data_IF_047213967429
#
_entry.id   IF_047213967429
#
_cell.length_a   1.000
_cell.length_b   1.000
_cell.length_c   1.000
_cell.angle_alpha   90.00
_cell.angle_beta   90.00
_cell.angle_gamma   90.00
#
_symmetry.space_group_name_H-M   'P 1'
#
loop_
_entity.id
_entity.type
_entity.pdbx_description
1 polymer ?
#
# COMPACT_ATOMS: atom_id res chain seq x y z
N UNK A 1 -25.19 -34.32 3.20
CA UNK A 1 -25.10 -32.37 3.66
C UNK A 1 -24.10 -32.60 2.79
N UNK A 2 -24.12 -31.38 1.64
CA UNK A 2 -22.62 -31.88 1.02
C UNK A 2 -21.81 -30.22 1.55
N UNK A 3 -20.46 -30.94 1.60
CA UNK A 3 -19.59 -29.87 2.28
C UNK A 3 -19.04 -28.89 1.23
N UNK A 4 -19.66 -27.66 1.51
CA UNK A 4 -19.18 -26.40 0.92
C UNK A 4 -17.80 -26.57 0.71
N UNK A 5 -16.84 -26.93 -0.59
CA UNK A 5 -15.75 -26.58 -0.29
C UNK A 5 -15.94 -25.18 -0.47
N UNK A 6 -15.00 -24.58 0.59
CA UNK A 6 -14.31 -22.86 0.84
C UNK A 6 -13.89 -22.63 -0.31
N UNK A 7 -13.59 -21.61 -0.97
CA UNK A 7 -12.96 -21.54 -2.31
C UNK A 7 -11.59 -21.82 -2.09
N UNK A 8 -10.87 -22.36 -2.99
CA UNK A 8 -9.43 -22.28 -2.84
C UNK A 8 -8.50 -21.04 -2.89
N UNK A 9 -7.42 -21.31 -1.95
CA UNK A 9 -6.74 -20.64 -1.55
C UNK A 9 -5.47 -20.08 -2.70
N UNK A 10 -5.30 -19.02 -3.52
CA UNK A 10 -4.38 -18.68 -4.85
C UNK A 10 -3.67 -18.10 -4.10
N UNK A 11 -2.26 -17.91 -4.17
CA UNK A 11 -0.71 -17.12 -3.82
C UNK A 11 -0.84 -16.28 -4.72
N UNK A 12 -0.45 -14.79 -4.81
CA UNK A 12 -0.45 -13.79 -5.44
C UNK A 12 1.16 -13.00 -4.76
N UNK A 13 2.33 -12.72 -5.50
CA UNK A 13 3.11 -11.47 -4.91
C UNK A 13 2.62 -9.96 -5.58
N UNK A 14 2.88 -9.23 -5.12
CA UNK A 14 2.44 -7.80 -5.82
C UNK A 14 3.05 -7.18 -5.22
N UNK A 15 3.65 -5.84 -6.41
CA UNK A 15 4.39 -4.83 -6.14
C UNK A 15 6.46 -5.45 -6.64
N UNK A 16 6.58 -6.58 -7.46
CA UNK A 16 7.36 -7.32 -7.49
C UNK A 16 8.27 -6.49 -7.87
N UNK A 17 9.42 -6.15 -7.76
CA UNK A 17 10.88 -6.00 -7.97
C UNK A 17 12.23 -6.85 -7.63
N UNK A 18 11.90 -7.50 -8.57
CA UNK A 18 13.40 -8.61 -8.49
C UNK A 18 13.13 -9.57 -7.17
N UNK A 19 14.18 -10.61 -7.50
CA UNK A 19 13.71 -11.82 -6.68
C UNK A 19 13.48 -11.56 -5.27
N UNK A 20 12.36 -12.86 -5.11
CA UNK A 20 11.73 -12.56 -3.61
C UNK A 20 11.14 -11.15 -3.41
N UNK A 21 11.40 -10.60 -4.55
CA UNK A 21 10.27 -9.26 -4.09
C UNK A 21 9.18 -9.25 -3.70
N UNK A 22 8.30 -8.38 -3.48
CA UNK A 22 6.65 -7.68 -3.68
C UNK A 22 5.97 -8.21 -1.85
N UNK A 23 5.14 -8.21 -2.08
CA UNK A 23 4.16 -8.19 -0.78
C UNK A 23 3.09 -9.72 -1.06
N UNK A 24 3.63 -11.04 -0.19
CA UNK A 24 2.31 -11.58 -0.83
C UNK A 24 0.96 -11.42 -0.39
N UNK A 25 -0.04 -12.50 -1.04
CA UNK A 25 -1.35 -12.10 -0.82
C UNK A 25 -2.02 -13.53 -0.72
N UNK A 26 -2.58 -14.37 0.23
CA UNK A 26 -3.64 -15.49 -0.18
C UNK A 26 -4.53 -14.46 -0.53
N UNK A 27 -4.95 -15.36 -1.55
CA UNK A 27 -6.51 -14.88 -2.47
C UNK A 27 -7.40 -15.72 -2.73
N UNK A 28 -8.79 -15.73 -2.05
CA UNK A 28 -9.90 -16.42 -2.30
C UNK A 28 -10.84 -15.74 -3.34
N UNK A 29 -10.79 -16.88 -5.05
CA UNK A 29 -11.37 -16.33 -6.20
C UNK A 29 -13.17 -16.15 -5.44
N UNK A 30 -13.35 -17.09 -5.32
CA UNK A 30 -14.72 -17.23 -4.59
C UNK A 30 -15.18 -17.27 -3.22
N UNK A 31 -15.35 -16.00 -2.30
CA UNK A 31 -16.15 -16.08 -0.53
C UNK A 31 -17.25 -16.43 -0.70
N UNK A 32 -17.87 -16.53 -1.47
CA UNK A 32 -19.06 -16.84 -1.55
C UNK A 32 -19.85 -18.05 0.18
N UNK A 33 -20.45 -18.07 1.14
CA UNK A 33 -20.55 -18.14 2.42
C UNK A 33 -19.75 -18.21 3.55
N UNK A 34 -17.96 -17.56 2.98
CA UNK A 34 -17.76 -17.77 4.07
C UNK A 34 -17.79 -16.66 5.01
N UNK A 35 -17.83 -17.25 6.54
CA UNK A 35 -18.02 -16.47 7.46
C UNK A 35 -16.62 -15.38 7.57
N UNK A 36 -16.36 -14.24 8.48
CA UNK A 36 -15.41 -13.23 8.95
C UNK A 36 -14.82 -13.99 9.79
N UNK A 37 -14.79 -14.90 9.96
CA UNK A 37 -13.78 -16.14 11.31
C UNK A 37 -12.91 -17.04 10.28
N UNK A 38 -13.85 -17.63 9.13
CA UNK A 38 -13.23 -18.39 7.90
C UNK A 38 -11.94 -17.59 7.55
N UNK A 39 -12.48 -16.22 7.13
CA UNK A 39 -11.45 -15.49 6.60
C UNK A 39 -10.50 -15.28 7.15
N UNK A 40 -10.88 -14.51 8.18
CA UNK A 40 -9.60 -14.44 9.38
C UNK A 40 -8.79 -15.82 9.42
N UNK A 41 -9.39 -17.06 9.35
CA UNK A 41 -8.66 -18.24 9.48
C UNK A 41 -7.79 -18.73 8.03
N UNK A 42 -7.85 -18.60 6.83
CA UNK A 42 -7.09 -17.77 6.23
C UNK A 42 -5.91 -17.27 6.60
N UNK A 43 -5.94 -15.56 6.85
CA UNK A 43 -4.89 -15.19 7.05
C UNK A 43 -4.21 -15.25 7.84
N UNK A 44 -4.42 -15.69 9.26
CA UNK A 44 -4.10 -16.40 10.26
C UNK A 44 -3.11 -17.56 9.89
N UNK A 45 -3.53 -18.62 8.91
CA UNK A 45 -2.31 -19.84 8.51
C UNK A 45 -1.90 -19.21 7.66
N UNK A 46 -1.93 -18.36 6.68
CA UNK A 46 -0.71 -18.00 5.79
C UNK A 46 -0.01 -16.48 6.52
N UNK A 47 -0.35 -15.76 7.82
CA UNK A 47 0.61 -15.26 8.19
C UNK A 47 0.46 -13.42 7.26
N UNK A 48 -0.58 -13.21 6.50
CA UNK A 48 -0.70 -12.49 5.80
C UNK A 48 -1.95 -12.05 5.38
N UNK A 49 -1.55 -10.52 4.98
CA UNK A 49 -2.96 -9.94 4.79
C UNK A 49 -3.56 -11.06 3.24
N UNK A 50 -4.88 -11.13 3.70
CA UNK A 50 -5.84 -12.10 2.38
C UNK A 50 -7.13 -10.92 1.85
N UNK A 51 -6.72 -11.58 0.58
CA UNK A 51 -8.54 -11.08 -0.12
C UNK A 51 -9.21 -11.93 -0.40
N UNK A 52 -10.50 -11.51 -0.49
CA UNK A 52 -11.57 -12.22 -0.51
C UNK A 52 -12.84 -11.25 -1.61
N UNK A 53 -12.87 -12.42 -2.71
CA UNK A 53 -13.65 -11.73 -3.95
C UNK A 53 -15.06 -11.98 -3.67
N UNK A 54 -16.41 -11.49 -3.50
CA UNK A 54 -17.64 -11.58 -3.77
C UNK A 54 -18.05 -10.98 -5.08
N UNK A 55 -19.21 -11.55 -5.31
CA UNK A 55 -20.17 -10.69 -5.90
C UNK A 55 -20.64 -9.69 -5.63
N UNK A 56 -20.57 -8.55 -6.75
CA UNK A 56 -21.30 -7.25 -6.88
C UNK A 56 -22.56 -7.33 -6.32
N UNK A 57 -22.99 -6.39 -4.76
CA UNK A 57 -24.12 -6.79 -4.53
C UNK A 57 -25.26 -5.07 -4.73
N UNK A 58 -24.23 -4.32 -5.59
CA UNK A 58 -25.08 -3.06 -5.65
C UNK A 58 -24.92 -2.72 -7.45
N UNK A 59 -25.74 -1.70 -7.92
CA UNK A 59 -25.78 -1.69 -9.73
C UNK A 59 -24.45 -0.62 -9.80
N UNK A 60 -23.84 -1.06 -10.76
CA UNK A 60 -22.33 0.02 -11.40
C UNK A 60 -21.04 -0.37 -10.16
N UNK A 61 -20.95 -1.95 -9.31
CA UNK A 61 -20.08 -2.51 -8.78
C UNK A 61 -20.22 -3.83 -9.83
N UNK A 62 -18.42 -3.99 -10.11
CA UNK A 62 -18.21 -5.17 -10.32
C UNK A 62 -17.92 -6.63 -9.38
N UNK A 63 -17.06 -5.69 -8.34
CA UNK A 63 -17.27 -7.07 -7.22
C UNK A 63 -17.01 -6.22 -5.88
N UNK A 64 -17.21 -6.92 -5.07
CA UNK A 64 -16.84 -6.59 -3.33
C UNK A 64 -15.69 -7.20 -2.94
N UNK A 65 -14.85 -6.64 -2.14
CA UNK A 65 -13.56 -7.21 -1.62
C UNK A 65 -13.77 -7.11 -0.45
N UNK A 66 -13.05 -7.72 0.16
CA UNK A 66 -12.41 -7.90 1.83
C UNK A 66 -11.58 -8.31 2.02
N UNK A 67 -10.91 -7.95 2.59
CA UNK A 67 -9.49 -8.03 3.55
C UNK A 67 -9.27 -8.15 4.84
N UNK A 68 -8.41 -9.06 5.15
CA UNK A 68 -7.76 -9.68 6.41
C UNK A 68 -6.41 -10.03 6.41
N UNK A 69 -6.08 -9.08 7.92
CA UNK A 69 -5.33 -9.51 8.26
C UNK A 69 -5.25 -10.57 9.90
N UNK A 70 -4.13 -11.34 9.81
CA UNK A 70 -4.19 -11.99 11.22
C UNK A 70 -5.07 -11.51 12.07
N UNK A 71 -5.01 -10.57 12.55
CA UNK A 71 -5.62 -10.39 13.42
C UNK A 71 -7.32 -9.61 13.36
N UNK A 72 -7.56 -9.16 12.46
CA UNK A 72 -8.54 -8.30 12.19
C UNK A 72 -9.13 -7.87 10.95
N UNK A 73 -10.22 -7.52 10.72
CA UNK A 73 -10.44 -7.42 8.92
C UNK A 73 -10.22 -5.69 8.70
N UNK A 74 -9.62 -5.53 7.92
CA UNK A 74 -9.11 -4.45 7.05
C UNK A 74 -10.42 -3.57 6.18
N UNK A 75 -10.20 -2.06 6.35
CA UNK A 75 -11.66 -1.21 5.48
C UNK A 75 -10.44 -1.32 3.98
N UNK A 76 -9.52 -1.59 3.74
CA UNK A 76 -8.51 -1.29 2.60
C UNK A 76 -7.11 -1.47 2.10
N UNK A 77 -6.96 -2.40 1.52
CA UNK A 77 -5.80 -2.97 1.30
C UNK A 77 -5.10 -2.73 -0.15
N UNK A 78 -4.38 -1.74 -0.30
CA UNK A 78 -3.97 -1.05 -1.83
C UNK A 78 -3.12 -2.21 -2.77
N UNK A 79 -2.23 -3.28 -2.32
CA UNK A 79 -1.65 -4.19 -2.95
C UNK A 79 -2.30 -5.85 -2.61
N UNK A 80 -3.37 -5.90 -2.00
CA UNK A 80 -4.09 -6.98 -1.97
C UNK A 80 -5.10 -6.61 -3.68
N UNK A 81 -5.79 -5.62 -3.30
CA UNK A 81 -6.56 -4.76 -4.47
C UNK A 81 -5.86 -5.08 -5.75
N UNK A 82 -4.61 -4.51 -6.32
CA UNK A 82 -4.28 -4.28 -7.48
C UNK A 82 -4.41 -5.94 -7.67
N UNK A 83 -3.42 -6.83 -7.19
CA UNK A 83 -3.05 -8.11 -6.97
C UNK A 83 -4.18 -9.02 -7.72
N UNK A 84 -5.74 -8.85 -6.55
CA UNK A 84 -6.83 -9.26 -6.97
C UNK A 84 -7.44 -8.95 -8.10
N UNK A 85 -7.08 -7.80 -8.09
CA UNK A 85 -7.56 -7.16 -9.92
C UNK A 85 -6.93 -7.65 -10.96
N UNK A 86 -5.69 -8.45 -10.47
CA UNK A 86 -4.93 -8.54 -11.32
C UNK A 86 -5.11 -10.30 -11.65
N UNK A 87 -5.04 -10.82 -10.92
CA UNK A 87 -5.81 -11.82 -11.02
C UNK A 87 -7.22 -12.66 -11.80
N UNK A 88 -8.10 -11.39 -11.27
CA UNK A 88 -9.45 -11.46 -12.26
C UNK A 88 -9.20 -11.51 -13.28
N UNK A 89 -8.48 -10.62 -13.94
CA UNK A 89 -7.66 -10.35 -15.61
C UNK A 89 -7.00 -11.63 -15.96
N UNK A 90 -5.97 -12.52 -15.43
CA UNK A 90 -5.62 -13.27 -16.06
C UNK A 90 -7.07 -14.61 -15.71
N UNK A 91 -7.72 -14.68 -14.76
CA UNK A 91 -8.58 -15.91 -15.08
C UNK A 91 -9.76 -15.24 -15.85
N UNK A 92 -9.86 -13.94 -16.53
CA UNK A 92 -10.59 -14.00 -17.76
C UNK A 92 -11.62 -13.72 -17.10
N UNK A 93 -12.16 -13.11 -15.63
CA UNK A 93 -13.19 -12.46 -15.40
C UNK A 93 -12.93 -11.21 -15.34
N UNK A 94 -12.10 -10.61 -15.74
CA UNK A 94 -12.19 -8.85 -15.99
C UNK A 94 -11.80 -8.73 -17.54
N UNK A 95 -12.81 -8.18 -18.30
CA UNK A 95 -12.56 -8.46 -19.68
C UNK A 95 -12.23 -6.67 -20.15
N UNK A 96 -13.04 -6.27 -19.07
CA UNK A 96 -13.66 -4.50 -19.80
C UNK A 96 -12.26 -3.40 -19.63
N UNK A 97 -11.83 -2.58 -19.85
CA UNK A 97 -11.05 -1.43 -20.01
C UNK A 97 -11.03 -0.88 -18.66
N UNK A 98 -12.10 -0.74 -17.46
CA UNK A 98 -12.12 -0.54 -16.03
C UNK A 98 -12.88 -1.29 -15.57
N UNK A 99 -12.80 -1.16 -14.11
CA UNK A 99 -14.20 -1.94 -13.45
C UNK A 99 -14.00 -1.07 -11.79
N UNK A 100 -14.89 -1.25 -10.93
CA UNK A 100 -15.06 -0.77 -10.45
C UNK A 100 -15.35 -1.67 -8.91
N UNK A 101 -14.48 -1.38 -7.80
CA UNK A 101 -14.91 -2.42 -6.71
C UNK A 101 -15.01 -1.80 -5.41
N UNK A 102 -16.23 -2.59 -4.75
CA UNK A 102 -16.54 -2.31 -3.03
C UNK A 102 -15.46 -2.50 -2.08
N UNK A 103 -15.37 -1.69 -1.58
CA UNK A 103 -14.73 -2.34 -0.50
C UNK A 103 -15.06 -1.41 1.00
N UNK A 104 -14.79 -1.73 2.23
CA UNK A 104 -15.45 -0.96 3.17
C UNK A 104 -14.75 0.44 3.57
N UNK A 105 -13.88 0.87 2.81
CA UNK A 105 -13.66 2.24 2.73
C UNK A 105 -13.95 3.27 1.74
N UNK A 106 -14.38 2.53 0.61
CA UNK A 106 -15.67 2.63 -0.28
C UNK A 106 -15.51 2.40 -1.51
N UNK A 107 -15.85 2.91 -3.07
CA UNK A 107 -15.23 2.25 -4.05
C UNK A 107 -13.99 2.89 -4.59
N UNK A 108 -13.58 1.73 -5.18
CA UNK A 108 -12.27 1.45 -6.23
C UNK A 108 -12.25 1.80 -7.22
N UNK A 109 -12.30 3.13 -8.15
CA UNK A 109 -12.29 2.79 -9.53
C UNK A 109 -10.77 1.77 -9.60
N UNK A 110 -10.57 1.15 -10.97
CA UNK A 110 -9.38 0.47 -11.62
C UNK A 110 -9.21 0.57 -12.95
N UNK A 111 -8.66 0.15 -13.53
CA UNK A 111 -8.30 0.73 -14.88
C UNK A 111 -6.81 -0.62 -15.50
N UNK A 112 -6.83 -1.18 -16.34
CA UNK A 112 -6.35 -2.10 -17.14
C UNK A 112 -5.57 -1.04 -18.11
N UNK A 113 -4.20 -1.18 -17.61
CA UNK A 113 -2.75 -0.82 -18.96
C UNK A 113 -2.43 -2.16 -19.68
N UNK A 114 -3.00 -2.34 -21.17
CA UNK A 114 -3.03 -3.38 -21.79
C UNK A 114 -1.47 -3.26 -22.36
N UNK A 115 -1.15 -2.23 -22.36
CA UNK A 115 0.52 -1.87 -23.08
C UNK A 115 1.66 -2.62 -21.50
N UNK A 116 1.38 -2.66 -20.74
CA UNK A 116 1.88 -2.84 -19.85
C UNK A 116 1.76 -4.10 -18.71
N UNK A 117 0.53 -4.52 -19.43
CA UNK A 117 -0.07 -5.95 -18.43
C UNK A 117 0.16 -5.55 -17.04
N UNK A 118 -0.83 -3.98 -16.46
CA UNK A 118 -0.73 -4.30 -15.44
C UNK A 118 -2.07 -2.93 -15.18
N UNK A 119 -2.38 -3.72 -13.45
CA UNK A 119 -3.75 -2.79 -12.87
C UNK A 119 -3.19 -1.68 -12.11
N UNK A 120 -4.01 -0.34 -12.39
CA UNK A 120 -3.77 0.87 -12.08
C UNK A 120 -5.10 0.70 -11.09
N UNK A 121 -5.09 1.23 -9.86
CA UNK A 121 -6.42 1.54 -8.55
C UNK A 121 -6.29 3.04 -8.53
N UNK A 122 -7.42 3.46 -8.10
CA UNK A 122 -7.74 4.65 -7.73
C UNK A 122 -7.36 4.96 -6.25
N UNK A 123 -6.83 5.94 -5.69
CA UNK A 123 -6.74 6.45 -4.15
C UNK A 123 -6.89 7.97 -4.21
N UNK A 124 -7.57 8.65 -2.85
CA UNK A 124 -8.05 9.61 -2.91
C UNK A 124 -6.98 10.84 -3.01
N UNK A 125 -7.39 11.97 -2.97
CA UNK A 125 -7.03 13.10 -2.60
C UNK A 125 -6.10 13.03 -0.94
N UNK A 126 -4.67 13.27 -1.21
CA UNK A 126 -3.87 13.18 0.59
C UNK A 126 -4.69 14.03 0.92
N UNK A 127 -4.94 13.79 2.30
CA UNK A 127 -5.06 14.52 4.00
C UNK A 127 -3.78 14.84 4.80
N UNK A 128 -3.19 15.88 5.08
CA UNK A 128 -2.27 16.30 5.69
C UNK A 128 -2.90 16.69 7.01
N UNK A 129 -1.78 16.47 7.89
CA UNK A 129 -2.15 16.99 9.44
C UNK A 129 -0.31 16.84 10.34
N UNK A 130 -0.16 18.29 10.58
CA UNK A 130 1.03 17.90 11.60
C UNK A 130 0.96 17.04 12.74
N UNK A 131 1.85 17.01 12.69
CA UNK A 131 2.75 15.64 14.17
C UNK A 131 3.14 16.86 15.45
N UNK A 132 2.65 16.79 16.33
CA UNK A 132 3.31 17.99 17.34
C UNK A 132 4.43 17.41 17.83
N UNK A 133 5.78 18.44 17.48
CA UNK A 133 6.92 18.82 17.73
C UNK A 133 7.23 17.62 18.93
N UNK A 134 7.03 17.56 19.99
CA UNK A 134 7.44 16.36 21.30
C UNK A 134 6.77 14.76 20.97
N UNK A 135 5.76 15.12 19.94
CA UNK A 135 5.45 13.72 19.86
C UNK A 135 6.40 13.37 18.11
N UNK A 136 6.73 14.13 17.35
CA UNK A 136 7.53 13.85 16.12
C UNK A 136 8.41 12.92 17.40
N UNK A 137 9.36 14.14 18.13
CA UNK A 137 10.47 13.56 19.07
C UNK A 137 10.16 11.63 18.88
N UNK A 138 9.34 11.59 19.97
CA UNK A 138 9.03 10.69 20.21
C UNK A 138 8.60 9.41 18.91
N UNK A 139 8.34 9.96 17.99
CA UNK A 139 8.16 8.97 16.39
C UNK A 139 9.80 8.52 16.31
N UNK A 140 10.76 9.57 16.18
CA UNK A 140 12.29 9.60 15.34
C UNK A 140 12.33 8.65 16.75
N UNK A 141 12.65 8.85 18.12
CA UNK A 141 13.24 8.31 18.80
C UNK A 141 12.74 6.39 19.03
N UNK A 142 11.52 6.31 18.60
CA UNK A 142 11.08 4.63 18.54
C UNK A 142 11.62 4.31 17.24
N UNK A 143 11.92 5.15 15.80
CA UNK A 143 13.03 4.62 14.78
C UNK A 143 14.04 4.41 15.10
N UNK A 144 14.83 4.79 16.21
CA UNK A 144 16.23 4.84 16.36
C UNK A 144 17.16 4.98 15.18
N UNK A 145 17.39 5.84 14.51
CA UNK A 145 18.41 6.25 13.54
C UNK A 145 19.69 6.28 14.31
N UNK A 146 21.00 5.53 13.59
CA UNK A 146 22.02 5.36 14.66
C UNK A 146 23.10 6.69 14.45
N UNK A 147 22.17 7.69 13.78
CA UNK A 147 23.34 8.90 13.66
C UNK A 147 22.08 10.16 14.63
N UNK A 148 22.80 10.64 15.39
CA UNK A 148 22.09 12.14 15.04
C UNK A 148 21.85 12.81 13.98
N UNK A 149 20.61 13.72 13.81
CA UNK A 149 20.36 14.54 12.96
C UNK A 149 19.99 13.21 11.83
N UNK A 150 20.37 12.81 11.50
CA UNK A 150 19.71 11.08 10.42
C UNK A 150 18.34 11.70 9.95
N UNK A 151 16.84 12.36 9.98
CA UNK A 151 15.93 12.77 10.26
C UNK A 151 15.71 13.79 10.22
N UNK A 152 14.54 14.58 9.45
CA UNK A 152 14.08 16.17 9.01
C UNK A 152 13.12 16.49 9.67
N UNK A 153 12.54 17.36 10.22
CA UNK A 153 11.71 17.90 10.57
C UNK A 153 10.65 18.81 9.37
N UNK A 154 9.55 18.55 9.48
CA UNK A 154 8.40 18.55 10.63
C UNK A 154 8.30 17.06 10.02
N UNK A 155 7.66 15.68 11.05
CA UNK A 155 6.80 14.86 11.43
C UNK A 155 5.43 14.98 10.64
N UNK A 156 4.84 14.24 9.52
CA UNK A 156 3.57 14.46 9.21
C UNK A 156 2.81 13.40 8.78
N UNK A 157 1.56 13.62 9.19
CA UNK A 157 0.48 12.35 9.35
C UNK A 157 -0.36 12.58 8.07
N UNK A 158 -0.53 11.78 6.92
CA UNK A 158 -0.73 11.65 5.40
C UNK A 158 -1.57 10.73 5.16
N UNK A 159 -2.78 11.21 4.84
CA UNK A 159 -3.72 9.66 5.07
C UNK A 159 -4.24 10.13 3.17
N UNK A 160 -4.48 8.79 2.76
CA UNK A 160 -5.42 8.82 1.84
C UNK A 160 -6.59 7.75 2.42
N UNK A 161 -6.43 6.57 2.43
CA UNK A 161 -7.62 6.06 3.05
C UNK A 161 -6.99 5.60 4.45
N UNK A 162 -5.95 5.17 5.01
CA UNK A 162 -5.71 5.33 6.60
C UNK A 162 -4.45 6.06 6.76
N UNK A 163 -4.53 6.80 8.10
CA UNK A 163 -3.37 7.83 8.14
C UNK A 163 -1.88 7.14 8.39
N UNK A 164 -1.09 7.47 7.85
CA UNK A 164 0.44 7.00 8.26
C UNK A 164 1.62 8.25 8.18
N UNK A 165 2.61 7.37 9.51
CA UNK A 165 3.23 9.10 9.59
C UNK A 165 4.53 8.90 8.89
N UNK A 166 4.87 10.22 8.51
CA UNK A 166 6.04 9.97 7.44
C UNK A 166 6.78 10.83 8.08
N UNK A 167 8.43 10.51 7.98
CA UNK A 167 9.28 10.51 8.72
C UNK A 167 10.50 10.89 7.35
N UNK A 168 10.87 11.97 6.89
CA UNK A 168 11.83 12.03 6.13
C UNK A 168 13.41 11.66 6.96
N UNK A 169 13.98 10.76 5.94
CA UNK A 169 15.39 10.48 6.46
C UNK A 169 16.42 11.14 5.67
N UNK A 170 17.75 11.16 6.24
CA UNK A 170 18.87 12.06 5.45
C UNK A 170 18.86 11.59 4.09
N UNK A 171 18.81 10.26 4.25
CA UNK A 171 19.14 9.25 3.10
C UNK A 171 18.99 7.91 3.22
N UNK A 172 19.24 6.90 2.13
CA UNK A 172 18.64 5.83 1.96
C UNK A 172 19.71 4.94 2.80
N UNK A 173 20.82 4.94 3.40
CA UNK A 173 21.91 4.26 4.03
C UNK A 173 21.47 4.81 5.28
N UNK A 174 20.81 6.04 5.69
CA UNK A 174 20.04 6.07 7.14
C UNK A 174 18.76 5.53 7.04
N UNK A 175 18.01 5.22 6.23
CA UNK A 175 16.29 4.82 6.20
C UNK A 175 17.08 3.02 6.53
N UNK A 176 17.67 2.20 5.19
CA UNK A 176 18.29 0.80 5.69
C UNK A 176 18.43 0.99 6.81
N UNK A 177 19.37 1.36 7.51
CA UNK A 177 20.37 1.67 9.07
C UNK A 177 19.53 1.49 10.33
N UNK A 178 17.82 1.68 9.89
CA UNK A 178 16.69 1.71 11.14
C UNK A 178 16.80 0.46 11.84
N UNK A 179 16.75 0.46 12.86
CA UNK A 179 16.44 -0.01 13.73
C UNK A 179 15.47 -0.04 14.94
N UNK A 180 14.27 -0.02 14.42
CA UNK A 180 12.66 0.48 15.46
C UNK A 180 12.59 -0.55 17.08
N UNK A 181 12.39 0.46 18.26
CA UNK A 181 12.09 -0.23 19.17
C UNK A 181 10.38 -0.54 18.83
N UNK A 182 10.68 -2.00 18.10
CA UNK A 182 9.17 -2.30 18.01
C UNK A 182 7.90 -2.69 18.63
N UNK A 183 8.12 -2.90 20.13
CA UNK A 183 7.66 -2.55 21.04
C UNK A 183 6.74 -1.95 21.54
N UNK A 184 7.55 -0.56 21.20
CA UNK A 184 6.95 1.19 20.97
C UNK A 184 6.10 1.30 20.29
N UNK A 185 6.14 1.10 18.96
CA UNK A 185 5.46 1.01 17.81
C UNK A 185 3.99 1.39 17.84
N UNK A 186 3.21 0.58 18.29
CA UNK A 186 1.60 0.77 18.89
C UNK A 186 1.41 1.44 19.31
N UNK A 187 2.11 1.91 20.39
CA UNK A 187 1.55 2.86 21.25
C UNK A 187 2.09 4.48 21.11
N UNK A 188 3.42 4.30 20.33
CA UNK A 188 3.34 5.53 19.55
C UNK A 188 2.18 6.31 18.43
N UNK A 189 2.03 5.02 17.61
CA UNK A 189 1.00 5.59 16.52
C UNK A 189 0.01 5.59 17.12
N UNK A 190 -0.78 4.90 18.48
CA UNK A 190 -1.54 5.56 18.98
C UNK A 190 -1.48 6.63 19.77
N UNK A 191 -0.71 7.47 20.34
CA UNK A 191 -0.92 8.65 20.64
C UNK A 191 -0.96 9.91 19.33
N UNK A 192 -0.86 9.22 18.01
CA UNK A 192 -0.57 10.31 17.27
C UNK A 192 -1.92 10.13 15.96
N UNK A 193 -2.71 9.16 16.24
CA UNK A 193 -3.64 8.32 15.70
C UNK A 193 -3.18 8.05 14.13
N UNK A 194 -2.16 7.23 14.19
CA UNK A 194 -1.46 6.38 12.78
C UNK A 194 -1.83 5.16 12.94
N UNK A 195 -1.83 4.28 11.78
CA UNK A 195 -1.63 3.46 11.57
C UNK A 195 -0.32 2.16 11.36
N UNK A 196 0.51 3.36 11.17
CA UNK A 196 1.96 3.12 11.00
C UNK A 196 2.84 3.93 10.87
N UNK A 197 4.23 3.85 11.02
CA UNK A 197 5.45 4.77 10.88
C UNK A 197 5.63 4.41 9.33
N UNK A 198 6.20 5.43 8.62
CA UNK A 198 6.47 5.36 7.12
C UNK A 198 7.75 6.12 7.15
N UNK A 199 8.62 5.80 7.51
CA UNK A 199 10.30 6.79 7.72
C UNK A 199 10.29 6.50 5.91
N UNK A 200 11.44 7.78 5.41
CA UNK A 200 11.11 7.48 3.89
C UNK A 200 12.48 8.57 3.59
N UNK A 201 13.10 8.50 2.61
CA UNK A 201 14.20 9.25 2.01
C UNK A 201 13.59 9.12 0.27
N UNK A 202 14.14 10.33 0.35
CA UNK A 202 14.32 10.64 -1.30
C UNK A 202 15.78 11.49 -1.93
N UNK A 203 16.44 10.92 -3.09
CA UNK A 203 17.53 10.62 -3.36
C UNK A 203 17.58 11.09 -4.55
N UNK A 204 18.01 12.18 -5.14
CA UNK A 204 18.13 13.00 -6.91
C UNK A 204 19.76 12.65 -7.54
N UNK A 205 20.07 12.10 -7.64
CA UNK A 205 21.59 11.39 -8.21
C UNK A 205 22.34 12.51 -9.67
N UNK A 206 22.45 13.24 -9.56
CA UNK A 206 22.59 14.25 -10.56
C UNK A 206 21.06 14.49 -11.26
N UNK A 207 21.87 14.18 -12.96
CA UNK A 207 20.09 14.29 -13.65
C UNK A 207 19.46 13.37 -13.79
N UNK A 208 19.56 12.66 -12.79
CA UNK A 208 19.10 11.04 -12.77
C UNK A 208 17.73 10.99 -12.61
N UNK A 209 16.75 9.97 -12.38
CA UNK A 209 15.78 10.21 -12.12
C UNK A 209 15.76 9.83 -10.43
N UNK A 210 14.47 10.77 -10.15
CA UNK A 210 14.64 10.95 -8.49
C UNK A 210 13.95 9.38 -8.07
N UNK A 211 14.76 9.00 -6.57
CA UNK A 211 14.87 7.50 -6.44
C UNK A 211 13.95 7.93 -5.03
N UNK A 212 12.54 7.73 -4.63
CA UNK A 212 12.27 7.34 -3.24
C UNK A 212 12.19 5.99 -3.09
N UNK A 213 12.39 6.08 -1.56
CA UNK A 213 12.26 4.99 -0.84
C UNK A 213 12.02 4.97 0.49
N UNK A 214 11.36 3.51 0.98
CA UNK A 214 10.35 4.24 2.33
C UNK A 214 10.95 2.82 3.01
N UNK A 215 10.38 2.62 4.10
CA UNK A 215 10.00 1.33 5.34
C UNK A 215 8.27 1.84 5.65
N UNK A 216 8.11 0.41 6.22
CA UNK A 216 6.42 0.66 6.86
C UNK A 216 7.03 -0.16 8.24
N UNK A 217 6.45 0.13 9.36
CA UNK A 217 6.24 -0.40 10.33
C UNK A 217 4.66 -0.57 11.20
N UNK A 218 4.18 -1.23 11.30
CA UNK A 218 2.82 -1.50 10.88
C UNK A 218 2.40 -1.16 12.73
N UNK A 219 1.17 -0.76 12.93
CA UNK A 219 0.82 -0.72 14.47
C UNK A 219 0.25 -2.02 15.12
N UNK A 220 -0.23 -2.61 14.29
CA UNK A 220 -1.08 -4.23 14.86
C UNK A 220 -1.59 -5.17 13.88
N UNK A 221 -0.89 -5.19 12.85
CA UNK A 221 -1.07 -6.07 11.68
C UNK A 221 -0.55 -7.70 11.81
N UNK A 222 0.26 -7.65 13.14
CA UNK A 222 0.34 -9.04 13.26
C UNK A 222 2.10 -9.62 13.08
N UNK A 223 2.80 -8.57 12.54
CA UNK A 223 4.22 -8.51 11.68
C UNK A 223 4.72 -6.67 11.97
N UNK A 224 6.13 -7.39 12.41
CA UNK A 224 6.66 -6.31 12.14
C UNK A 224 7.24 -4.84 11.42
N UNK A 225 7.90 -5.57 10.05
CA UNK A 225 7.70 -4.35 8.79
C UNK A 225 6.91 -5.06 7.65
N UNK A 226 6.40 -4.30 6.91
CA UNK A 226 5.23 -4.85 5.81
C UNK A 226 6.33 -4.80 4.08
N UNK A 227 6.39 -5.43 3.46
CA UNK A 227 7.34 -5.36 2.42
C UNK A 227 6.63 -4.38 1.82
N UNK A 228 5.52 -4.20 1.41
CA UNK A 228 4.99 -3.22 0.36
C UNK A 228 3.36 -2.55 0.79
N UNK A 229 3.51 -1.26 1.12
CA UNK A 229 2.23 -0.78 1.38
C UNK A 229 1.98 0.49 0.50
N UNK A 230 0.89 -0.38 -0.66
CA UNK A 230 0.54 0.63 -1.36
C UNK A 230 0.26 1.74 -0.71
N UNK A 231 -1.05 2.06 -0.09
CA UNK A 231 -1.98 3.12 0.76
C UNK A 231 -0.88 4.15 1.45
N UNK A 232 0.02 3.66 1.78
CA UNK A 232 1.53 4.36 2.05
C UNK A 232 2.29 4.99 1.72
N UNK A 233 2.22 4.54 0.18
CA UNK A 233 3.35 4.57 -0.32
C UNK A 233 2.80 6.21 -1.58
N UNK A 234 0.93 5.84 -1.77
CA UNK A 234 0.24 7.16 -2.14
C UNK A 234 0.20 8.06 -1.10
N UNK A 235 -0.01 7.99 -0.10
CA UNK A 235 -0.41 9.11 1.02
C UNK A 235 1.30 9.92 1.15
N UNK A 236 2.71 9.02 0.93
CA UNK A 236 4.12 9.66 0.62
C UNK A 236 3.84 10.36 -0.95
N UNK A 237 3.84 9.76 -2.26
CA UNK A 237 3.55 10.61 -3.20
C UNK A 237 2.62 11.84 -2.68
N UNK A 238 1.14 11.91 -2.56
CA UNK A 238 0.62 12.65 -2.18
C UNK A 238 1.51 13.97 -1.57
N UNK A 239 2.02 13.58 -0.49
CA UNK A 239 2.85 14.51 0.55
C UNK A 239 3.62 15.44 -0.20
N UNK A 240 4.56 14.08 -1.10
CA UNK A 240 5.66 15.01 -2.10
C UNK A 240 5.35 15.45 -3.12
N UNK A 241 4.21 15.33 -3.62
CA UNK A 241 3.48 16.22 -5.07
C UNK A 241 3.17 18.16 -4.80
N UNK A 242 2.29 17.82 -3.38
CA UNK A 242 1.65 18.98 -2.87
C UNK A 242 2.98 19.87 -2.55
N UNK A 243 4.11 19.11 -2.19
CA UNK A 243 5.48 20.11 -1.64
C UNK A 243 6.47 20.38 -2.60
N UNK A 244 6.02 19.79 -4.45
CA UNK A 244 7.02 20.11 -5.27
C UNK A 244 7.66 18.94 -5.09
N UNK A 245 8.39 18.16 -4.62
CA UNK A 245 9.35 17.35 -4.60
C UNK A 245 9.39 16.10 -5.55
N UNK A 246 8.31 15.68 -5.95
CA UNK A 246 7.91 15.02 -7.13
C UNK A 246 7.38 15.22 -8.08
N UNK A 247 7.29 15.43 -9.52
CA UNK A 247 6.55 15.80 -10.82
C UNK A 247 5.82 14.80 -10.99
N UNK A 248 4.47 15.60 -11.46
CA UNK A 248 3.51 14.84 -11.49
C UNK A 248 2.71 15.10 -13.42
N UNK A 249 3.61 15.76 -13.60
CA UNK A 249 3.39 15.67 -15.17
C UNK A 249 2.06 16.65 -15.47
N UNK A 250 1.19 16.18 -16.18
CA UNK A 250 -0.09 16.71 -17.03
C UNK A 250 -0.94 15.21 -17.25
N UNK A 251 -2.38 15.94 -17.65
CA UNK A 251 -3.24 14.81 -17.77
C UNK A 251 -3.27 14.60 -19.24
N UNK A 252 -2.19 14.87 -19.99
CA UNK A 252 -2.05 14.16 -21.36
C UNK A 252 -0.63 13.65 -21.25
N UNK A 253 0.59 14.18 -20.60
CA UNK A 253 1.84 12.84 -19.94
C UNK A 253 1.90 13.23 -18.46
N UNK A 254 1.19 12.13 -18.04
CA UNK A 254 1.15 12.13 -16.37
C UNK A 254 2.61 11.32 -15.90
N UNK A 255 3.42 12.14 -14.89
CA UNK A 255 4.55 11.08 -14.75
C UNK A 255 4.64 10.09 -13.78
N UNK A 256 5.03 9.15 -13.86
CA UNK A 256 4.98 7.77 -13.02
C UNK A 256 6.42 8.18 -12.25
N UNK A 257 5.90 7.98 -10.54
CA UNK A 257 6.92 7.50 -9.36
C UNK A 257 7.04 6.57 -8.99
N UNK A 258 7.68 5.54 -8.31
CA UNK A 258 8.37 5.01 -7.95
C UNK A 258 8.40 4.62 -6.73
N UNK A 259 8.04 4.08 -5.58
CA UNK A 259 8.55 4.38 -4.27
C UNK A 259 9.03 2.41 -3.91
N UNK A 260 10.24 2.75 -3.92
CA UNK A 260 10.69 1.27 -3.60
C UNK A 260 10.70 1.16 -1.88
N UNK A 261 10.30 -0.17 -1.56
CA UNK A 261 9.82 -0.59 -0.10
C UNK A 261 10.76 -2.38 0.41
N UNK A 262 10.76 -2.72 1.09
CA UNK A 262 11.20 -4.11 1.22
C UNK A 262 12.47 -4.49 1.53
N UNK A 263 13.44 -3.27 0.55
CA UNK A 263 14.74 -3.84 0.28
C UNK A 263 15.31 -4.49 1.35
N UNK A 264 15.18 -3.75 2.88
CA UNK A 264 15.91 -4.24 3.95
C UNK A 264 15.45 -5.57 4.40
N UNK A 265 14.28 -6.23 4.40
CA UNK A 265 13.67 -7.03 4.93
C UNK A 265 14.17 -8.01 3.74
N UNK A 266 14.90 -8.22 2.63
CA UNK A 266 14.93 -8.99 1.36
C UNK A 266 14.13 -9.16 0.72
N UNK A 267 12.56 -8.35 0.51
CA UNK A 267 11.45 -8.57 -0.38
C UNK A 267 11.57 -7.35 -1.31
N UNK A 268 12.35 -7.11 -1.97
CA UNK A 268 12.31 -5.54 -2.43
C UNK A 268 11.39 -5.40 -3.56
N UNK A 269 10.77 -4.21 -3.15
CA UNK A 269 8.96 -3.77 -3.87
C UNK A 269 9.30 -2.41 -4.77
N UNK A 270 8.42 -2.18 -5.89
CA UNK A 270 8.39 -1.32 -6.29
C UNK A 270 7.01 -1.10 -6.65
N UNK A 271 6.59 0.08 -5.79
CA UNK A 271 4.92 0.87 -5.86
C UNK A 271 4.75 1.91 -6.48
N UNK A 272 4.37 1.85 -8.14
CA UNK A 272 4.06 2.81 -8.88
C UNK A 272 3.30 3.81 -8.53
N UNK A 273 2.61 5.56 -8.89
CA UNK A 273 2.21 6.03 -8.71
C UNK A 273 2.09 7.26 -9.40
N UNK A 274 0.84 7.37 -10.12
CA UNK A 274 0.61 8.39 -11.10
C UNK A 274 -0.13 9.51 -10.25
N UNK A 275 -0.71 10.62 -10.89
CA UNK A 275 -1.34 11.52 -10.68
C UNK A 275 -2.76 11.26 -11.27
N UNK A 276 -4.16 11.58 -10.56
CA UNK A 276 -5.24 10.99 -10.68
C UNK A 276 -5.88 12.92 -11.09
N UNK A 277 -5.99 12.89 -12.46
CA UNK A 277 -6.69 14.39 -12.84
C UNK A 277 -7.99 14.79 -12.77
N UNK A 278 -8.74 15.39 -11.74
CA UNK A 278 -10.40 15.62 -12.36
C UNK A 278 -10.44 16.30 -14.21
N UNK A 279 -11.48 16.83 -14.31
CA UNK A 279 -11.95 17.18 -15.64
C UNK A 279 -11.40 18.50 -15.97
N UNK A 280 -11.20 19.07 -14.94
CA UNK A 280 -10.35 20.34 -14.51
C UNK A 280 -9.13 20.75 -14.63
N UNK A 281 -8.46 19.69 -15.01
CA UNK A 281 -6.73 18.89 -14.82
C UNK A 281 -6.42 19.55 -13.49
N UNK A 282 -7.04 19.41 -12.29
CA UNK A 282 -6.50 19.40 -10.69
C UNK A 282 -6.10 17.97 -10.31
N UNK A 283 -5.21 17.81 -9.54
CA UNK A 283 -5.07 16.49 -8.92
C UNK A 283 -5.98 16.52 -7.91
N UNK A 284 -6.63 15.12 -8.26
CA UNK A 284 -7.62 14.69 -7.53
C UNK A 284 -7.32 13.19 -6.46
N UNK A 285 -6.09 13.11 -6.86
CA UNK A 285 -5.98 12.10 -6.08
C UNK A 285 -4.51 11.05 -7.09
N UNK A 286 -4.40 9.89 -6.65
CA UNK A 286 -3.41 9.29 -7.73
C UNK A 286 -3.85 7.84 -7.97
N UNK A 287 -2.95 7.34 -8.93
CA UNK A 287 -2.97 5.78 -9.67
C UNK A 287 -2.36 5.06 -8.84
N UNK A 288 -2.75 4.31 -8.52
CA UNK A 288 -1.62 2.84 -7.83
C UNK A 288 -1.28 1.74 -8.69
N UNK A 289 -0.28 1.35 -8.68
CA UNK A 289 0.14 0.24 -9.80
C UNK A 289 1.20 -0.72 -8.98
N UNK A 290 1.55 -1.72 -9.66
CA UNK A 290 2.74 -2.20 -9.23
C UNK A 290 3.00 -3.67 -10.29
N UNK A 291 4.21 -3.95 -10.58
CA UNK A 291 4.26 -5.63 -11.04
C UNK A 291 3.32 -6.95 -9.99
N UNK A 292 2.76 -7.87 -10.51
CA UNK A 292 2.19 -8.74 -10.06
C UNK A 292 2.71 -10.08 -10.75
N UNK A 293 2.72 -10.95 -9.93
CA UNK A 293 2.73 -12.42 -10.24
C UNK A 293 2.27 -13.89 -9.39
N UNK A 294 2.03 -14.68 -10.07
CA UNK A 294 1.94 -15.80 -9.00
C UNK A 294 2.53 -16.53 -8.23
N UNK A 295 2.41 -17.15 -6.87
CA UNK A 295 3.03 -17.27 -6.43
C UNK A 295 3.31 -18.54 -5.36
N UNK A 296 3.62 -19.42 -4.90
CA UNK A 296 3.42 -20.32 -3.48
C UNK A 296 3.01 -20.02 -2.30
N UNK A 297 2.08 -20.13 -1.41
CA UNK A 297 1.60 -19.81 -0.38
C UNK A 297 2.62 -20.53 0.47
#
# INVERSE_FOLDING_TARGET
>A
MATQQHGEVTGIRVFVNGPNGGNPVPLVRNAAGMSASDMQGVARRHGHESAFVFAPNEPGIDWTFRFFVPNHEMEMCGHATVGTLWALREWGEWTTPTARVRTLSGVVDARWDAQRGRVWISQPKVRLSPVDESLGERVCGVLRPEQSGAWHAPVVNAATSRVKTLVLMQDIAALDALKPALGQVEATCAAIDSTGLYPYAVETRGNGPTVVAARQFPRSSGYPEDAATGIAAAALWGYLSETDAVPVGTPAAPVVTTVRQGEAMGSPSAIELQARFGNDGEVVGCWLSGQVEWAAL
#
